data_IF_670596377755
#
_entry.id   IF_670596377755
#
_cell.length_a   1.000
_cell.length_b   1.000
_cell.length_c   1.000
_cell.angle_alpha   90.00
_cell.angle_beta   90.00
_cell.angle_gamma   90.00
#
_symmetry.space_group_name_H-M   'P 1'
#
loop_
_entity.id
_entity.type
_entity.pdbx_description
1 polymer ?
#
# COMPACT_ATOMS: atom_id res chain seq x y z
N UNK A 1 50.36 7.44 -8.00
CA UNK A 1 49.27 7.13 -9.58
C UNK A 1 47.79 6.79 -8.74
N UNK A 2 47.31 7.52 -8.77
CA UNK A 2 45.62 7.18 -8.34
C UNK A 2 45.21 8.66 -7.98
N UNK A 3 44.83 9.56 -9.32
CA UNK A 3 43.84 10.71 -9.09
C UNK A 3 42.58 10.49 -8.68
N UNK A 4 41.99 10.82 -8.03
CA UNK A 4 40.68 11.35 -7.73
C UNK A 4 40.17 12.05 -9.29
N UNK A 5 39.74 11.38 -9.68
CA UNK A 5 38.69 11.70 -10.93
C UNK A 5 37.22 12.42 -10.50
N UNK A 6 37.75 13.37 -10.08
CA UNK A 6 36.04 14.21 -9.81
C UNK A 6 35.70 15.10 -10.86
N UNK A 7 35.14 13.97 -11.92
CA UNK A 7 34.09 14.49 -13.00
C UNK A 7 32.99 15.37 -12.07
N UNK A 8 33.16 16.40 -11.80
CA UNK A 8 31.96 17.79 -11.84
C UNK A 8 31.28 17.55 -13.52
N UNK A 9 30.58 16.87 -13.91
CA UNK A 9 29.89 16.81 -14.58
C UNK A 9 28.54 17.70 -14.09
N UNK A 10 28.78 19.11 -14.27
CA UNK A 10 27.18 20.15 -14.59
C UNK A 10 26.96 19.48 -15.99
N UNK A 11 25.69 18.36 -15.22
CA UNK A 11 24.65 18.24 -16.88
C UNK A 11 23.53 19.12 -16.02
N UNK A 12 22.96 19.78 -17.29
CA UNK A 12 21.55 20.41 -17.12
C UNK A 12 20.71 19.09 -16.67
N UNK A 13 19.81 19.58 -15.79
CA UNK A 13 18.83 18.49 -15.23
C UNK A 13 17.93 17.40 -16.25
N UNK A 14 18.16 17.75 -17.82
CA UNK A 14 17.17 17.23 -18.97
C UNK A 14 18.45 16.16 -19.36
N UNK A 15 19.72 16.14 -19.19
CA UNK A 15 20.87 15.05 -19.89
C UNK A 15 21.13 14.24 -18.63
N UNK A 16 20.95 14.55 -17.79
CA UNK A 16 20.80 13.60 -16.81
C UNK A 16 19.76 12.34 -16.34
N UNK A 17 18.58 13.10 -17.14
CA UNK A 17 17.44 12.25 -16.65
C UNK A 17 17.70 11.62 -18.19
N UNK A 18 17.90 11.53 -19.17
CA UNK A 18 18.04 11.15 -20.54
C UNK A 18 19.38 10.05 -20.38
N UNK A 19 20.15 10.65 -20.10
CA UNK A 19 21.20 9.51 -19.12
C UNK A 19 21.34 8.17 -18.40
N UNK A 20 20.42 8.54 -17.31
CA UNK A 20 20.05 8.13 -16.72
C UNK A 20 18.73 7.04 -16.69
N UNK A 21 17.95 7.22 -17.93
CA UNK A 21 17.18 6.64 -18.44
C UNK A 21 17.76 5.41 -19.52
N UNK A 22 18.75 5.82 -19.96
CA UNK A 22 19.54 4.56 -21.22
C UNK A 22 20.30 4.15 -20.23
N UNK A 23 21.31 3.92 -19.24
CA UNK A 23 22.07 3.26 -18.82
C UNK A 23 21.53 3.24 -16.73
N UNK A 24 19.86 2.91 -17.07
CA UNK A 24 19.00 2.81 -15.85
C UNK A 24 20.17 1.42 -14.44
N UNK A 25 20.17 0.04 -15.23
CA UNK A 25 20.70 -0.57 -14.85
C UNK A 25 22.11 -0.82 -13.91
N UNK A 26 22.96 0.23 -14.83
CA UNK A 26 24.22 0.87 -14.82
C UNK A 26 24.72 1.60 -13.62
N UNK A 27 23.74 2.50 -13.15
CA UNK A 27 23.26 3.59 -12.21
C UNK A 27 22.72 2.62 -10.60
N UNK A 28 21.98 2.00 -10.98
CA UNK A 28 21.51 1.23 -9.58
C UNK A 28 22.62 0.26 -9.28
N UNK A 29 23.68 -0.44 -9.85
CA UNK A 29 24.66 -0.80 -9.85
C UNK A 29 25.36 -0.20 -8.87
N UNK A 30 25.84 1.43 -9.30
CA UNK A 30 26.65 1.89 -9.10
C UNK A 30 26.01 2.59 -7.55
N UNK A 31 24.94 2.79 -7.06
CA UNK A 31 24.10 2.78 -6.33
C UNK A 31 24.46 2.15 -5.13
N UNK A 32 23.96 0.81 -5.47
CA UNK A 32 24.13 -0.22 -4.36
C UNK A 32 25.50 -0.64 -4.00
N UNK A 33 26.30 -0.11 -4.73
CA UNK A 33 27.51 -0.31 -4.29
C UNK A 33 28.21 0.71 -3.52
N UNK A 34 27.96 1.86 -3.40
CA UNK A 34 27.76 3.21 -2.53
C UNK A 34 26.76 3.02 -1.46
N UNK A 35 26.03 1.69 -1.38
CA UNK A 35 25.50 1.65 -0.34
C UNK A 35 24.01 2.52 -0.47
N UNK A 36 23.96 3.12 -1.13
CA UNK A 36 22.61 4.06 -1.03
C UNK A 36 21.58 4.15 -2.36
N UNK A 37 20.84 4.62 -2.02
CA UNK A 37 19.56 4.56 -2.72
C UNK A 37 19.35 5.61 -4.04
N UNK A 38 18.80 5.83 -5.05
CA UNK A 38 18.62 7.09 -5.91
C UNK A 38 18.09 7.88 -5.48
N UNK A 39 17.25 7.94 -4.70
CA UNK A 39 16.98 9.18 -3.73
C UNK A 39 17.56 9.35 -2.58
N UNK A 40 18.80 9.53 -2.53
CA UNK A 40 19.77 9.80 -1.39
C UNK A 40 19.51 9.07 -0.23
N UNK A 41 18.30 8.18 -0.10
CA UNK A 41 18.57 6.99 1.77
C UNK A 41 19.49 5.64 1.39
N UNK A 42 19.49 5.60 2.91
CA UNK A 42 20.48 4.59 2.72
C UNK A 42 19.53 3.01 2.74
N UNK A 43 20.05 1.72 2.68
CA UNK A 43 19.55 0.77 1.77
C UNK A 43 18.48 0.26 2.84
N UNK A 44 18.86 0.31 4.01
CA UNK A 44 17.92 -0.33 5.33
C UNK A 44 17.15 1.02 5.93
N UNK A 45 16.90 2.21 4.96
CA UNK A 45 16.06 3.56 5.73
C UNK A 45 14.69 3.33 4.66
N UNK A 46 13.59 3.40 5.84
CA UNK A 46 12.12 3.57 4.93
C UNK A 46 12.03 4.54 4.53
N UNK A 47 10.94 4.94 3.17
CA UNK A 47 10.70 6.11 3.10
C UNK A 47 9.56 7.10 4.40
N UNK A 48 9.53 8.32 4.52
CA UNK A 48 8.91 9.13 5.75
C UNK A 48 7.28 8.41 4.89
N UNK A 49 6.89 8.56 6.34
CA UNK A 49 5.65 8.15 6.83
C UNK A 49 4.86 9.15 7.46
N UNK A 50 3.90 9.45 6.82
CA UNK A 50 2.59 10.12 7.39
C UNK A 50 1.00 9.52 7.63
N UNK A 51 0.64 9.77 8.89
CA UNK A 51 -0.31 9.12 9.16
C UNK A 51 -1.79 10.72 9.62
N UNK A 52 -2.43 10.44 8.70
CA UNK A 52 -3.96 11.30 9.15
C UNK A 52 -4.90 10.70 9.52
N UNK A 53 -5.16 10.68 10.79
CA UNK A 53 -6.46 9.76 11.28
C UNK A 53 -7.42 10.85 11.25
N UNK A 54 -8.85 9.96 10.77
CA UNK A 54 -10.08 9.94 11.08
C UNK A 54 -10.28 10.80 9.74
N UNK A 55 -9.90 10.79 8.42
CA UNK A 55 -10.08 12.21 7.14
C UNK A 55 -11.70 11.53 6.84
N UNK A 56 -12.47 10.59 7.15
CA UNK A 56 -14.11 10.29 6.78
C UNK A 56 -14.80 10.31 8.10
N UNK A 57 -15.82 11.28 7.75
CA UNK A 57 -16.50 11.55 8.93
C UNK A 57 -17.80 10.28 8.67
N UNK A 58 -18.12 9.61 7.70
CA UNK A 58 -19.03 8.83 7.64
C UNK A 58 -19.00 7.63 7.95
N UNK A 59 -17.75 7.28 7.89
CA UNK A 59 -16.93 5.58 8.73
C UNK A 59 -16.71 5.30 10.06
N UNK A 60 -16.92 4.22 11.13
CA UNK A 60 -16.66 4.21 12.07
C UNK A 60 -15.27 4.30 12.50
N UNK A 61 -13.95 4.24 11.58
CA UNK A 61 -12.82 4.23 11.31
C UNK A 61 -12.08 4.62 9.91
N UNK A 62 -11.50 5.78 9.98
CA UNK A 62 -10.71 6.27 8.81
C UNK A 62 -9.41 6.58 9.10
N UNK A 63 -8.30 6.62 7.99
CA UNK A 63 -7.07 6.77 8.08
C UNK A 63 -6.56 7.14 6.80
N UNK A 64 -5.33 8.43 6.74
CA UNK A 64 -4.92 8.13 4.89
C UNK A 64 -3.28 8.05 5.83
N UNK A 65 -2.46 6.67 5.01
CA UNK A 65 -1.33 6.79 5.32
C UNK A 65 -0.70 7.19 4.24
N UNK A 66 0.54 7.87 4.19
CA UNK A 66 1.30 8.27 3.07
C UNK A 66 2.92 7.50 2.95
N UNK A 67 3.36 6.96 2.08
CA UNK A 67 4.44 6.21 2.38
C UNK A 67 5.52 7.30 1.52
N UNK A 68 6.32 8.04 1.54
CA UNK A 68 6.84 9.13 0.80
C UNK A 68 5.76 9.04 -0.90
N UNK A 69 6.04 8.75 -1.82
CA UNK A 69 4.90 8.82 -2.77
C UNK A 69 3.56 8.13 -2.93
N UNK A 70 3.67 7.14 -2.21
CA UNK A 70 2.60 6.42 -2.30
C UNK A 70 1.78 6.83 -0.81
N UNK A 71 0.57 6.77 -1.36
CA UNK A 71 -0.72 7.36 -0.44
C UNK A 71 -1.45 6.49 -0.10
N UNK A 72 -2.22 5.64 0.18
CA UNK A 72 -3.12 5.04 0.51
C UNK A 72 -4.60 5.53 1.43
N UNK A 73 -5.61 5.38 0.98
CA UNK A 73 -7.03 5.65 1.75
C UNK A 73 -7.42 4.51 2.77
N UNK A 74 -7.53 4.32 3.79
CA UNK A 74 -8.26 3.25 4.50
C UNK A 74 -9.67 3.40 5.58
N UNK A 75 -10.68 2.90 5.78
CA UNK A 75 -11.54 2.97 6.24
C UNK A 75 -12.19 1.56 7.07
N UNK A 76 -13.21 1.23 8.19
CA UNK A 76 -13.50 0.37 8.58
C UNK A 76 -15.35 1.06 8.74
N UNK A 77 -16.13 0.16 8.04
CA UNK A 77 -17.37 -0.06 8.78
C UNK A 77 -17.70 -1.02 9.18
N UNK A 78 -18.90 -0.89 10.23
CA UNK A 78 -19.69 -2.14 11.21
C UNK A 78 -20.82 -2.23 10.51
N UNK A 79 -21.91 -3.25 9.60
CA UNK A 79 -23.18 -3.29 9.91
C UNK A 79 -23.57 -4.03 10.08
N UNK A 80 -24.39 -4.15 10.71
CA UNK A 80 -25.71 -5.69 11.42
C UNK A 80 -25.81 -5.56 10.19
N UNK A 81 -25.88 -7.67 10.17
CA UNK A 81 -26.44 -8.08 9.04
C UNK A 81 -26.72 -9.57 9.18
N UNK A 82 -27.57 -10.42 8.62
CA UNK A 82 -28.44 -11.65 9.11
C UNK A 82 -26.99 -12.71 9.37
N UNK A 83 -26.67 -13.46 10.06
CA UNK A 83 -26.37 -14.69 10.36
C UNK A 83 -25.75 -15.46 9.06
N UNK A 84 -24.83 -15.72 9.21
CA UNK A 84 -24.36 -17.09 7.54
C UNK A 84 -25.04 -18.39 8.43
N UNK A 85 -25.66 -19.58 7.44
CA UNK A 85 -26.30 -20.62 7.98
C UNK A 85 -25.69 -21.47 8.01
N UNK A 86 -24.13 -21.15 7.53
CA UNK A 86 -23.38 -22.08 8.01
C UNK A 86 -22.49 -22.27 9.44
N UNK A 87 -22.11 -20.51 9.63
CA UNK A 87 -21.48 -20.65 11.08
C UNK A 87 -22.77 -19.59 11.35
N UNK A 88 -23.52 -19.43 12.14
CA UNK A 88 -24.79 -18.62 12.88
C UNK A 88 -23.97 -18.08 13.90
N UNK A 89 -22.91 -18.23 14.94
CA UNK A 89 -22.34 -16.97 15.94
C UNK A 89 -21.61 -16.77 15.56
N UNK A 90 -20.73 -16.34 14.05
CA UNK A 90 -19.56 -15.43 14.00
C UNK A 90 -19.65 -14.51 13.09
N UNK A 91 -19.34 -13.36 13.03
CA UNK A 91 -19.15 -12.26 12.44
C UNK A 91 -18.50 -12.58 11.34
N UNK A 92 -18.56 -11.68 9.89
CA UNK A 92 -17.73 -11.87 8.76
C UNK A 92 -17.45 -10.74 8.79
N UNK A 93 -16.26 -10.91 7.99
CA UNK A 93 -15.15 -9.53 7.46
C UNK A 93 -15.07 -9.63 6.22
N UNK A 94 -15.24 -8.39 5.30
CA UNK A 94 -14.67 -7.97 4.05
C UNK A 94 -13.58 -7.50 3.81
N UNK A 95 -12.70 -7.63 3.41
CA UNK A 95 -12.03 -6.53 2.73
C UNK A 95 -11.89 -5.85 1.03
N UNK A 96 -11.90 -4.62 0.90
CA UNK A 96 -12.13 -4.52 -0.97
C UNK A 96 -10.69 -3.24 -0.97
N UNK A 97 -9.98 -3.78 -2.15
CA UNK A 97 -8.62 -2.90 -2.16
C UNK A 97 -9.34 -2.27 -3.60
N UNK A 98 -9.23 -0.82 -3.69
CA UNK A 98 -9.30 -0.45 -5.17
C UNK A 98 -7.98 0.13 -5.15
N UNK A 99 -7.32 0.37 -6.59
CA UNK A 99 -5.95 0.93 -7.13
C UNK A 99 -7.04 2.04 -7.72
N UNK A 100 -6.63 3.65 -7.42
CA UNK A 100 -6.82 4.61 -7.94
C UNK A 100 -6.28 4.63 -9.55
N UNK A 101 -7.27 4.94 -10.67
CA UNK A 101 -6.35 4.74 -12.43
C UNK A 101 -5.06 5.23 -12.04
N UNK A 102 -4.77 6.24 -11.46
CA UNK A 102 -3.58 7.11 -11.70
C UNK A 102 -2.35 6.54 -10.83
N UNK A 103 -2.76 5.44 -10.05
CA UNK A 103 -1.70 4.89 -9.25
C UNK A 103 -1.06 3.76 -9.95
N UNK A 104 -1.43 3.65 -11.26
CA UNK A 104 -0.82 2.77 -12.21
C UNK A 104 -0.49 3.19 -13.45
N UNK A 105 0.42 3.77 -13.51
CA UNK A 105 1.34 4.40 -14.97
C UNK A 105 1.50 3.15 -15.73
N UNK A 106 0.71 2.58 -17.08
CA UNK A 106 0.99 1.69 -17.54
C UNK A 106 0.44 0.37 -17.09
N UNK A 107 0.07 0.57 -16.61
CA UNK A 107 -1.22 -1.10 -16.02
C UNK A 107 -1.97 -1.01 -17.20
N UNK A 108 -3.34 -2.09 -18.06
CA UNK A 108 -4.19 -1.84 -18.62
C UNK A 108 -5.03 -2.16 -17.47
N UNK A 109 -6.87 -1.25 -17.75
CA UNK A 109 -7.26 -1.58 -16.81
C UNK A 109 -7.76 -2.99 -16.21
N UNK A 110 -7.75 -3.97 -17.12
CA UNK A 110 -8.28 -5.41 -16.88
C UNK A 110 -6.85 -5.90 -15.79
N UNK A 111 -5.51 -5.69 -15.89
CA UNK A 111 -4.62 -6.09 -14.74
C UNK A 111 -4.94 -4.80 -13.57
N UNK A 112 -5.45 -4.13 -13.61
CA UNK A 112 -5.44 -3.58 -12.09
C UNK A 112 -6.66 -4.27 -11.37
N UNK A 113 -7.22 -4.52 -11.91
CA UNK A 113 -8.35 -5.10 -11.12
C UNK A 113 -8.21 -6.68 -10.68
N UNK A 114 -7.29 -7.49 -11.56
CA UNK A 114 -6.54 -8.84 -11.32
C UNK A 114 -5.83 -8.03 -9.92
N UNK A 115 -5.21 -7.33 -9.98
CA UNK A 115 -4.19 -7.18 -8.99
C UNK A 115 -4.92 -6.44 -7.70
N UNK A 116 -6.17 -5.44 -7.40
CA UNK A 116 -6.91 -5.15 -6.63
C UNK A 116 -7.79 -6.31 -5.89
N UNK A 117 -8.10 -7.84 -6.55
CA UNK A 117 -8.84 -8.80 -6.35
C UNK A 117 -7.62 -9.62 -5.64
N UNK A 118 -6.76 -9.79 -6.17
CA UNK A 118 -5.24 -10.18 -5.24
C UNK A 118 -4.93 -10.07 -4.30
N UNK A 119 -4.74 -8.40 -4.24
CA UNK A 119 -4.54 -8.18 -3.14
C UNK A 119 -5.37 -7.90 -1.62
N UNK A 120 -6.89 -7.82 -1.98
CA UNK A 120 -7.96 -8.03 -1.48
C UNK A 120 -8.19 -9.21 -0.81
N UNK A 121 -8.02 -10.58 -1.66
CA UNK A 121 -7.41 -11.63 -1.04
C UNK A 121 -7.02 -12.03 -0.09
N UNK A 122 -5.56 -11.56 -0.33
CA UNK A 122 -4.50 -12.02 0.51
C UNK A 122 -4.72 -11.05 1.57
N UNK A 123 -4.95 -9.81 1.79
CA UNK A 123 -5.39 -9.07 3.08
C UNK A 123 -6.19 -9.65 4.18
N UNK A 124 -7.31 -9.97 3.13
CA UNK A 124 -8.41 -11.05 4.15
C UNK A 124 -7.75 -12.58 4.87
N UNK A 125 -7.18 -13.03 4.20
CA UNK A 125 -5.91 -14.29 4.42
C UNK A 125 -5.28 -13.95 5.28
N UNK A 126 -4.60 -13.14 5.88
CA UNK A 126 -3.68 -12.55 6.58
C UNK A 126 -4.64 -12.10 8.06
N UNK A 127 -5.43 -11.44 7.76
CA UNK A 127 -6.04 -10.97 8.72
C UNK A 127 -7.38 -12.33 9.67
N UNK A 128 -7.93 -13.40 8.66
CA UNK A 128 -8.23 -14.48 9.02
C UNK A 128 -7.44 -15.46 9.87
N UNK A 129 -5.92 -16.02 8.99
CA UNK A 129 -4.97 -16.70 9.85
C UNK A 129 -4.26 -16.20 10.62
N UNK A 130 -4.47 -14.92 10.84
CA UNK A 130 -3.40 -14.25 12.17
C UNK A 130 -4.70 -14.25 13.32
N UNK A 131 -5.87 -14.41 13.48
CA UNK A 131 -6.82 -13.87 14.49
C UNK A 131 -6.71 -13.00 15.58
N UNK A 132 -6.27 -11.39 14.34
CA UNK A 132 -6.05 -10.70 15.29
C UNK A 132 -7.64 -9.96 15.98
N UNK A 133 -8.50 -10.50 14.96
CA UNK A 133 -10.15 -9.69 15.15
C UNK A 133 -10.75 -11.53 15.81
N UNK A 134 -11.49 -11.38 16.70
CA UNK A 134 -12.14 -12.47 17.15
C UNK A 134 -13.67 -12.39 16.16
N UNK A 135 -14.04 -12.89 15.78
CA UNK A 135 -15.56 -13.19 15.05
C UNK A 135 -16.49 -13.32 15.99
N UNK A 136 -16.26 -14.51 17.00
CA UNK A 136 -17.24 -14.25 18.32
C UNK A 136 -17.68 -12.95 18.85
N UNK A 137 -16.75 -11.97 19.09
CA UNK A 137 -17.23 -10.60 19.33
C UNK A 137 -18.07 -9.64 18.87
N UNK A 138 -18.25 -10.16 17.56
CA UNK A 138 -19.20 -9.25 16.23
C UNK A 138 -20.55 -10.02 16.14
N UNK A 139 -20.79 -11.34 17.02
CA UNK A 139 -21.88 -11.51 17.06
C UNK A 139 -22.90 -11.13 18.20
N UNK A 140 -24.18 -10.14 17.22
CA UNK A 140 -25.61 -10.08 18.52
C UNK A 140 -26.21 -10.84 18.92
N UNK A 141 -26.44 -11.47 19.45
CA UNK A 141 -27.64 -11.95 19.88
C UNK A 141 -29.21 -11.73 20.15
N UNK A 142 -29.39 -10.22 20.03
CA UNK A 142 -30.43 -9.43 19.77
C UNK A 142 -30.98 -9.59 18.84
N UNK A 143 -32.04 -10.07 18.29
CA UNK A 143 -32.57 -9.97 16.57
C UNK A 143 -33.58 -8.92 16.28
N UNK A 144 -33.32 -8.34 17.47
CA UNK A 144 -34.35 -6.62 17.19
C UNK A 144 -33.99 -5.42 16.30
N UNK A 145 -32.32 -5.58 15.42
CA UNK A 145 -31.88 -5.19 14.33
C UNK A 145 -32.80 -5.32 13.07
N UNK A 146 -33.86 -6.37 13.44
CA UNK A 146 -34.83 -6.82 11.99
C UNK A 146 -35.27 -5.00 11.42
N UNK A 147 -34.83 -4.03 10.41
CA UNK A 147 -35.34 -3.19 9.77
C UNK A 147 -34.06 -1.72 9.54
#
# INVERSE_FOLDING_TARGET
FFRYFSVAMNFGNDEMQIFAAMHFKELLRRFVATNQRPDGRRLNQIRPVHITPSPLSSTSGSVIVGIGSTRMLAGCSVEPGPASPVDPGEGRIQVTVSLAGHAATGVEAQRVREKEQTISAFLLKILLSTRVLDLKQFFVADASFAL
#
